data_IF_921935261750
#
_entry.id   IF_921935261750
#
_cell.length_a   1.000
_cell.length_b   1.000
_cell.length_c   1.000
_cell.angle_alpha   90.00
_cell.angle_beta   90.00
_cell.angle_gamma   90.00
#
_symmetry.space_group_name_H-M   'P 1'
#
loop_
_entity.id
_entity.type
_entity.pdbx_description
1 polymer ?
#
# COMPACT_ATOMS: atom_id res chain seq x y z
N UNK A 1 -39.17 -39.76 -16.00
CA UNK A 1 -37.93 -40.59 -14.65
C UNK A 1 -37.20 -39.42 -14.03
N UNK A 2 -37.17 -39.14 -13.39
CA UNK A 2 -35.88 -38.33 -11.93
C UNK A 2 -34.42 -39.29 -12.20
N UNK A 3 -33.10 -39.15 -12.67
CA UNK A 3 -32.30 -37.89 -11.73
C UNK A 3 -31.06 -37.23 -12.34
N UNK A 4 -31.09 -35.93 -12.33
CA UNK A 4 -30.16 -34.70 -11.26
C UNK A 4 -29.15 -35.26 -11.36
N UNK A 5 -27.95 -34.11 -12.25
CA UNK A 5 -26.80 -33.54 -11.07
C UNK A 5 -26.23 -32.57 -12.11
N UNK A 6 -26.33 -31.06 -11.58
CA UNK A 6 -25.15 -29.79 -11.65
C UNK A 6 -24.15 -30.13 -12.17
N UNK A 7 -23.80 -29.00 -12.73
CA UNK A 7 -23.15 -27.82 -12.90
C UNK A 7 -22.89 -27.04 -13.70
N UNK A 8 -23.58 -25.66 -14.11
CA UNK A 8 -22.93 -24.34 -14.65
C UNK A 8 -23.33 -23.26 -14.02
N UNK A 9 -22.57 -22.26 -13.16
CA UNK A 9 -22.45 -21.08 -12.69
C UNK A 9 -21.92 -20.24 -14.17
N UNK A 10 -22.60 -19.56 -14.08
CA UNK A 10 -22.45 -17.82 -14.98
C UNK A 10 -22.40 -16.87 -13.64
N UNK A 11 -21.21 -16.53 -12.96
CA UNK A 11 -20.91 -14.86 -12.60
C UNK A 11 -21.19 -14.19 -13.53
N UNK A 12 -22.17 -13.92 -12.56
CA UNK A 12 -22.63 -12.22 -13.01
C UNK A 12 -21.95 -11.22 -12.25
N UNK A 13 -20.69 -10.47 -12.89
CA UNK A 13 -20.20 -9.52 -12.62
C UNK A 13 -21.46 -8.54 -12.46
N UNK A 14 -21.88 -8.16 -11.77
CA UNK A 14 -22.43 -7.08 -11.22
C UNK A 14 -21.97 -5.60 -10.67
N UNK A 15 -21.78 -5.03 -11.53
CA UNK A 15 -21.03 -3.36 -11.08
C UNK A 15 -22.84 -2.89 -10.03
N UNK A 16 -22.89 -2.44 -8.93
CA UNK A 16 -23.86 -1.98 -7.91
C UNK A 16 -22.85 -0.20 -8.28
N UNK A 17 -23.81 0.66 -9.42
CA UNK A 17 -23.15 1.63 -8.97
C UNK A 17 -24.43 2.55 -8.20
N UNK A 18 -24.61 2.15 -7.09
CA UNK A 18 -24.95 3.00 -5.80
C UNK A 18 -24.50 4.90 -6.06
N UNK A 19 -25.64 5.46 -6.72
CA UNK A 19 -25.95 6.57 -6.52
C UNK A 19 -25.16 7.98 -6.63
N UNK A 20 -24.50 8.15 -7.79
CA UNK A 20 -23.85 9.89 -7.86
C UNK A 20 -23.65 10.03 -9.43
N UNK A 21 -24.64 10.43 -10.34
CA UNK A 21 -24.74 11.21 -11.40
C UNK A 21 -23.58 11.73 -11.95
N UNK A 22 -22.51 11.04 -12.76
CA UNK A 22 -21.44 12.45 -13.94
C UNK A 22 -22.26 12.26 -15.28
N UNK A 23 -22.74 14.17 -15.06
CA UNK A 23 -22.92 13.79 -16.11
C UNK A 23 -21.82 14.13 -17.10
N UNK A 24 -21.47 13.45 -17.68
CA UNK A 24 -20.55 13.71 -19.22
C UNK A 24 -21.10 14.00 -20.28
N UNK A 25 -21.43 15.02 -20.81
CA UNK A 25 -21.91 15.66 -22.31
C UNK A 25 -20.74 15.26 -23.03
N UNK A 26 -21.20 13.66 -23.23
CA UNK A 26 -20.67 13.38 -24.85
C UNK A 26 -21.13 14.08 -25.87
N UNK A 27 -20.67 14.88 -26.32
CA UNK A 27 -20.94 15.45 -27.63
C UNK A 27 -20.80 14.22 -29.64
N UNK A 28 -20.19 13.05 -28.76
CA UNK A 28 -19.75 11.71 -29.62
C UNK A 28 -20.78 10.74 -29.71
N UNK A 29 -21.69 10.04 -30.18
CA UNK A 29 -22.04 8.45 -29.94
C UNK A 29 -23.32 8.58 -29.35
N UNK A 30 -24.44 8.64 -30.72
CA UNK A 30 -25.57 7.62 -30.05
C UNK A 30 -25.16 5.82 -30.49
N UNK A 31 -25.83 4.92 -29.17
CA UNK A 31 -26.24 3.84 -29.12
C UNK A 31 -27.21 3.49 -29.99
N UNK A 32 -27.22 2.58 -30.91
CA UNK A 32 -28.52 2.10 -31.87
C UNK A 32 -28.19 0.48 -31.15
N UNK A 33 -29.00 -0.11 -30.52
CA UNK A 33 -29.07 -1.36 -30.56
C UNK A 33 -30.21 -2.12 -31.65
N UNK A 34 -29.21 -3.10 -31.84
CA UNK A 34 -30.24 -3.60 -33.43
C UNK A 34 -30.64 -5.02 -32.57
N UNK A 35 -31.59 -5.27 -32.59
CA UNK A 35 -32.21 -6.66 -32.41
C UNK A 35 -32.58 -7.43 -33.32
N UNK A 36 -31.40 -8.35 -33.18
CA UNK A 36 -31.78 -9.52 -34.45
C UNK A 36 -32.69 -10.71 -34.01
N UNK A 37 -33.40 -10.64 -35.02
CA UNK A 37 -34.86 -11.77 -34.61
C UNK A 37 -34.19 -12.95 -35.14
N UNK A 38 -34.64 -13.86 -34.43
CA UNK A 38 -34.29 -15.79 -34.70
C UNK A 38 -34.77 -16.30 -35.63
N UNK A 39 -34.34 -16.01 -36.82
CA UNK A 39 -34.67 -17.52 -37.79
C UNK A 39 -33.98 -17.42 -39.03
N UNK A 40 -31.94 -17.78 -38.84
CA UNK A 40 -31.14 -17.87 -39.75
C UNK A 40 -30.19 -18.84 -38.97
N UNK A 41 -29.75 -20.36 -39.77
CA UNK A 41 -28.82 -21.01 -39.22
C UNK A 41 -27.58 -20.54 -38.85
N UNK A 42 -26.62 -21.00 -37.91
CA UNK A 42 -25.31 -20.16 -37.49
C UNK A 42 -24.45 -20.85 -38.36
N UNK A 43 -23.94 -19.87 -39.09
CA UNK A 43 -22.10 -20.36 -39.30
C UNK A 43 -21.29 -20.43 -38.35
N UNK A 44 -20.44 -20.96 -37.84
CA UNK A 44 -18.42 -21.03 -37.69
C UNK A 44 -19.08 -20.61 -36.58
N UNK A 45 -17.77 -21.03 -35.79
CA UNK A 45 -16.78 -20.40 -34.28
C UNK A 45 -15.75 -18.98 -34.90
N UNK A 46 -16.40 -18.26 -35.27
CA UNK A 46 -16.10 -16.87 -34.54
C UNK A 46 -15.88 -16.02 -33.51
N UNK A 47 -15.56 -16.22 -32.79
CA UNK A 47 -15.52 -14.59 -31.33
C UNK A 47 -15.79 -13.37 -32.26
N UNK A 48 -17.12 -13.03 -31.72
CA UNK A 48 -17.27 -11.78 -32.15
C UNK A 48 -16.20 -11.06 -31.31
N UNK A 49 -15.34 -10.47 -32.78
CA UNK A 49 -13.97 -9.58 -32.39
C UNK A 49 -14.84 -8.26 -32.24
N UNK A 50 -14.21 -7.66 -30.95
CA UNK A 50 -14.54 -6.60 -30.53
C UNK A 50 -13.89 -5.22 -31.11
N UNK A 51 -14.64 -5.34 -32.44
CA UNK A 51 -13.98 -4.11 -32.95
C UNK A 51 -13.99 -3.01 -32.39
N UNK A 52 -13.29 -2.11 -31.67
CA UNK A 52 -12.66 -0.91 -31.48
C UNK A 52 -12.60 -0.30 -32.17
N UNK A 53 -13.90 0.81 -32.71
CA UNK A 53 -14.12 1.53 -34.08
C UNK A 53 -13.57 2.56 -33.52
N UNK A 54 -12.05 2.96 -33.67
CA UNK A 54 -11.39 4.60 -32.97
C UNK A 54 -10.36 4.45 -32.33
N UNK A 55 -9.31 5.46 -33.18
CA UNK A 55 -8.18 5.86 -32.44
C UNK A 55 -8.02 5.96 -31.37
N UNK A 56 -8.08 5.10 -30.57
CA UNK A 56 -7.53 5.10 -28.70
C UNK A 56 -6.34 5.62 -28.95
N UNK A 57 -6.01 6.99 -28.73
CA UNK A 57 -4.44 7.23 -28.65
C UNK A 57 -4.15 6.42 -27.54
N UNK A 58 -2.75 6.08 -27.73
CA UNK A 58 -2.34 5.03 -26.18
C UNK A 58 -2.37 6.36 -25.06
N UNK A 59 -2.64 7.76 -24.74
CA UNK A 59 -2.46 8.84 -24.08
C UNK A 59 -3.80 8.07 -23.40
N UNK A 60 -5.20 7.85 -23.90
CA UNK A 60 -6.00 7.70 -23.38
C UNK A 60 -6.15 6.50 -22.16
N UNK A 61 -5.63 5.68 -22.33
CA UNK A 61 -5.51 4.71 -20.64
C UNK A 61 -4.33 5.36 -20.01
N UNK A 62 -3.26 5.69 -19.98
CA UNK A 62 -2.52 6.79 -19.15
C UNK A 62 -3.25 7.58 -18.59
N UNK A 63 -4.00 8.34 -19.08
CA UNK A 63 -5.08 9.23 -18.62
C UNK A 63 -6.15 9.04 -17.74
N UNK A 64 -6.68 8.14 -18.17
CA UNK A 64 -7.38 6.94 -17.47
C UNK A 64 -7.09 6.33 -15.94
N UNK A 65 -6.13 5.56 -16.40
CA UNK A 65 -5.14 5.24 -15.07
C UNK A 65 -4.80 6.63 -14.22
N UNK A 66 -4.49 7.60 -14.40
CA UNK A 66 -3.46 8.55 -13.90
C UNK A 66 -4.98 9.47 -13.33
N UNK A 67 -6.21 9.66 -14.13
CA UNK A 67 -7.70 9.94 -13.07
C UNK A 67 -7.94 9.15 -12.16
N UNK A 68 -7.74 7.93 -12.31
CA UNK A 68 -8.25 7.06 -11.24
C UNK A 68 -7.72 6.83 -9.86
N UNK A 69 -6.02 6.70 -10.18
CA UNK A 69 -4.98 6.95 -9.57
C UNK A 69 -5.23 8.75 -8.37
N UNK A 70 -5.38 9.71 -8.97
CA UNK A 70 -5.79 10.70 -8.12
C UNK A 70 -7.24 10.83 -7.36
N UNK A 71 -7.87 10.19 -8.18
CA UNK A 71 -9.45 9.78 -7.58
C UNK A 71 -9.41 9.23 -6.26
N UNK A 72 -8.07 8.51 -6.29
CA UNK A 72 -8.09 7.71 -4.79
C UNK A 72 -7.67 8.56 -3.55
N UNK A 73 -7.21 9.89 -3.71
CA UNK A 73 -6.62 11.06 -2.62
C UNK A 73 -7.42 11.82 -2.72
N UNK A 74 -9.01 11.97 -3.61
CA UNK A 74 -9.62 13.52 -3.22
C UNK A 74 -9.78 13.09 -1.73
N UNK A 75 -10.41 14.55 -1.58
CA UNK A 75 -11.42 14.77 -0.45
C UNK A 75 -12.42 14.87 -1.65
N UNK A 76 -14.04 14.37 -0.91
CA UNK A 76 -14.99 14.43 -0.92
C UNK A 76 -16.21 14.65 0.05
N UNK A 77 -16.98 15.56 -0.07
CA UNK A 77 -18.14 15.92 1.13
C UNK A 77 -18.98 15.03 0.98
N UNK A 78 -19.27 15.11 2.67
CA UNK A 78 -20.38 13.93 2.67
C UNK A 78 -21.59 14.96 3.75
N UNK A 79 -21.02 16.45 3.66
CA UNK A 79 -21.91 16.94 5.09
C UNK A 79 -21.44 18.61 4.73
N UNK A 80 -22.10 19.29 5.17
CA UNK A 80 -21.31 20.41 6.20
C UNK A 80 -20.14 20.77 6.49
N UNK A 81 -19.32 20.81 5.97
CA UNK A 81 -17.62 20.86 7.00
C UNK A 81 -17.37 19.46 7.09
N UNK A 82 -18.05 18.77 6.44
CA UNK A 82 -17.52 16.75 6.61
C UNK A 82 -17.10 16.60 5.58
N UNK A 83 -15.95 16.11 5.20
CA UNK A 83 -15.27 15.22 3.86
C UNK A 83 -14.90 13.83 4.15
N UNK A 84 -14.90 12.98 3.26
CA UNK A 84 -13.91 12.01 3.99
C UNK A 84 -13.00 11.93 2.76
N UNK A 85 -11.61 11.07 3.09
CA UNK A 85 -10.95 10.39 1.79
C UNK A 85 -10.30 9.29 1.93
N UNK A 86 -9.41 8.75 0.92
CA UNK A 86 -8.94 7.17 0.96
C UNK A 86 -7.17 7.37 0.70
N UNK A 87 -6.65 6.70 1.18
CA UNK A 87 -5.43 6.57 0.96
C UNK A 87 -5.12 5.24 0.65
N UNK A 88 -4.57 4.77 -0.48
CA UNK A 88 -5.01 3.39 -0.88
C UNK A 88 -3.72 3.23 -0.61
N UNK A 89 -2.34 4.01 -0.73
CA UNK A 89 -0.87 3.31 -0.57
C UNK A 89 -0.92 2.90 1.13
N UNK A 90 -1.68 3.51 1.84
CA UNK A 90 -1.52 3.40 3.45
C UNK A 90 -2.75 2.61 3.79
N UNK A 91 -3.59 1.95 2.66
CA UNK A 91 -5.15 1.43 3.11
C UNK A 91 -6.04 2.31 4.43
N UNK A 92 -5.81 3.50 4.14
CA UNK A 92 -6.20 4.51 5.53
C UNK A 92 -7.82 4.93 4.52
N UNK A 93 -9.55 5.01 5.16
CA UNK A 93 -10.26 5.68 5.38
C UNK A 93 -10.52 6.74 6.28
N UNK A 94 -10.29 7.85 5.96
CA UNK A 94 -10.18 9.67 6.66
C UNK A 94 -11.52 10.62 6.85
N UNK A 95 -12.07 10.15 7.47
CA UNK A 95 -12.92 11.14 8.41
C UNK A 95 -12.78 12.33 8.85
N UNK A 96 -12.79 13.80 7.82
CA UNK A 96 -12.56 15.09 8.72
C UNK A 96 -13.29 16.22 8.85
N UNK A 97 -13.41 16.94 10.08
CA UNK A 97 -14.15 17.71 10.46
C UNK A 97 -13.55 18.91 10.73
N UNK A 98 -14.14 20.01 10.89
CA UNK A 98 -13.45 21.67 11.54
C UNK A 98 -12.59 20.91 13.20
N UNK A 99 -11.41 20.78 13.20
CA UNK A 99 -10.47 20.26 14.09
C UNK A 99 -10.31 18.55 14.30
N UNK A 100 -11.04 17.80 13.77
CA UNK A 100 -10.64 16.62 14.05
C UNK A 100 -10.77 15.75 12.61
N UNK A 101 -9.40 14.30 12.71
CA UNK A 101 -9.22 13.68 11.88
C UNK A 101 -9.64 11.81 12.16
N UNK A 102 -10.71 11.42 11.80
CA UNK A 102 -10.92 9.96 12.47
C UNK A 102 -10.00 9.60 11.23
N UNK A 103 -9.06 8.68 11.46
CA UNK A 103 -8.57 7.63 10.63
C UNK A 103 -9.40 6.30 11.07
N UNK A 104 -9.23 5.18 10.00
CA UNK A 104 -9.46 3.74 10.14
C UNK A 104 -9.12 3.37 9.00
N UNK A 105 -8.70 1.84 9.99
CA UNK A 105 -8.05 0.59 8.73
C UNK A 105 -8.51 -0.73 9.09
N UNK A 106 -7.98 -1.45 8.59
CA UNK A 106 -8.45 -3.35 8.98
C UNK A 106 -6.88 -3.54 9.63
N UNK A 107 -6.87 -4.76 10.81
CA UNK A 107 -5.70 -5.09 10.74
C UNK A 107 -5.73 -6.52 10.52
N UNK A 108 -4.15 -7.07 10.51
CA UNK A 108 -4.21 -8.64 10.01
C UNK A 108 -5.18 -9.30 9.97
N UNK A 109 -6.55 -9.13 11.44
CA UNK A 109 -7.84 -10.37 11.16
C UNK A 109 -9.12 -10.09 10.37
N UNK A 110 -8.61 -8.46 9.20
CA UNK A 110 -9.57 -7.72 9.01
C UNK A 110 -10.36 -7.14 9.88
N UNK A 111 -10.23 -6.96 11.17
CA UNK A 111 -10.92 -6.38 12.49
C UNK A 111 -10.85 -4.80 11.87
N UNK A 112 -11.81 -4.18 12.23
CA UNK A 112 -11.94 -2.53 11.63
C UNK A 112 -11.20 -2.11 13.09
N UNK A 113 -10.25 -0.96 12.54
CA UNK A 113 -9.68 0.07 14.04
C UNK A 113 -10.42 1.29 13.47
N UNK A 114 -10.09 2.06 14.36
CA UNK A 114 -10.25 3.29 14.16
C UNK A 114 -9.57 4.31 15.49
N UNK A 115 -9.25 5.72 14.84
CA UNK A 115 -8.41 6.20 15.99
C UNK A 115 -8.88 7.85 15.40
N UNK A 116 -9.07 8.80 16.30
CA UNK A 116 -9.96 10.33 16.21
C UNK A 116 -8.98 10.82 16.68
N UNK A 117 -8.07 11.86 16.23
CA UNK A 117 -7.00 12.95 16.30
C UNK A 117 -7.75 14.54 16.52
N UNK A 118 -7.51 14.47 17.78
CA UNK A 118 -8.93 15.67 17.70
C UNK A 118 -8.07 17.28 18.52
N UNK A 119 -8.02 17.97 17.53
CA UNK A 119 -7.55 19.57 18.30
C UNK A 119 -8.30 19.97 19.43
N UNK A 120 -7.09 20.10 20.43
CA UNK A 120 -7.70 20.55 22.23
C UNK A 120 -7.77 21.76 22.32
N UNK A 121 -5.94 22.30 22.13
CA UNK A 121 -5.76 23.79 22.38
C UNK A 121 -4.47 23.81 21.29
N UNK A 122 -4.39 25.08 20.79
CA UNK A 122 -2.65 25.71 20.71
C UNK A 122 -2.32 26.59 21.67
N UNK A 123 -1.20 26.49 22.56
CA UNK A 123 -0.65 27.18 23.57
C UNK A 123 0.67 27.55 23.23
N UNK A 124 1.34 28.80 23.79
CA UNK A 124 2.62 29.22 23.89
C UNK A 124 3.07 29.18 25.50
N UNK A 125 4.12 29.17 25.73
CA UNK A 125 4.61 29.26 26.51
C UNK A 125 4.35 30.43 27.86
N UNK A 126 3.30 31.44 27.10
CA UNK A 126 2.81 32.38 27.89
C UNK A 126 0.68 32.19 27.66
N UNK A 127 0.67 30.89 27.52
CA UNK A 127 -0.64 30.68 27.12
C UNK A 127 -1.57 30.38 26.15
N UNK A 128 -2.52 29.99 26.22
CA UNK A 128 -3.95 29.42 25.41
C UNK A 128 -3.96 30.72 24.65
N UNK A 129 -3.46 30.33 22.83
CA UNK A 129 -3.41 31.46 21.65
C UNK A 129 -5.32 31.55 21.53
N UNK A 130 -5.92 30.53 21.44
CA UNK A 130 -7.15 30.70 21.18
C UNK A 130 -7.20 30.86 19.41
N UNK A 131 -8.13 29.62 18.97
CA UNK A 131 -8.32 29.12 17.58
C UNK A 131 -9.10 30.00 16.43
N UNK A 132 -10.34 31.03 17.82
CA UNK A 132 -11.17 31.44 16.75
C UNK A 132 -12.14 30.47 16.77
N UNK A 133 -13.05 30.86 15.61
CA UNK A 133 -13.77 30.15 14.83
C UNK A 133 -13.74 30.19 13.53
N UNK A 134 -14.75 28.86 13.20
CA UNK A 134 -14.22 28.65 11.55
C UNK A 134 -14.60 29.99 10.98
N UNK A 135 -13.65 30.26 9.82
CA UNK A 135 -14.53 31.22 8.78
C UNK A 135 -14.60 30.77 7.42
N UNK A 136 -13.87 29.81 7.03
CA UNK A 136 -14.15 29.41 5.72
C UNK A 136 -13.47 27.95 5.55
N UNK A 137 -14.06 27.26 4.63
CA UNK A 137 -13.63 25.33 4.59
C UNK A 137 -13.12 25.59 3.14
N UNK A 138 -11.79 25.06 2.23
CA UNK A 138 -11.50 25.61 1.16
C UNK A 138 -11.29 23.90 1.00
N UNK A 139 -11.58 23.23 -0.59
CA UNK A 139 -11.28 22.15 -1.03
C UNK A 139 -10.97 21.93 -1.91
N UNK A 140 -9.37 21.29 -2.65
CA UNK A 140 -9.32 21.13 -4.41
C UNK A 140 -8.49 20.47 -3.90
N UNK A 141 -9.11 18.92 -4.83
CA UNK A 141 -8.96 17.72 -5.32
C UNK A 141 -8.48 16.97 -3.53
N UNK A 142 -6.88 17.01 -3.85
CA UNK A 142 -6.41 15.77 -2.73
C UNK A 142 -6.09 17.05 -1.54
N UNK A 143 -6.66 18.30 -1.50
CA UNK A 143 -6.04 18.94 -0.06
C UNK A 143 -7.51 19.60 0.37
N UNK A 144 -7.77 20.10 1.57
CA UNK A 144 -8.80 20.29 2.22
C UNK A 144 -8.13 20.92 3.46
N UNK A 145 -8.78 22.50 3.38
CA UNK A 145 -8.33 23.49 4.28
C UNK A 145 -9.05 24.07 5.45
N UNK A 146 -9.70 24.17 6.55
CA UNK A 146 -10.05 24.47 7.59
C UNK A 146 -9.60 25.90 8.35
N UNK A 147 -9.96 26.74 7.58
CA UNK A 147 -9.33 28.61 8.03
C UNK A 147 -9.98 29.15 9.39
N UNK A 148 -9.50 29.07 10.55
CA UNK A 148 -9.89 30.03 11.59
C UNK A 148 -9.36 31.24 11.69
N UNK A 149 -9.53 31.86 12.56
CA UNK A 149 -9.19 33.55 12.58
C UNK A 149 -7.53 33.21 12.60
N UNK A 150 -6.82 32.51 13.96
CA UNK A 150 -5.54 32.45 14.16
C UNK A 150 -4.73 31.50 13.92
N UNK A 151 -5.68 30.47 13.44
CA UNK A 151 -4.82 28.76 12.89
C UNK A 151 -5.83 28.73 11.31
N UNK A 152 -4.31 28.09 10.62
CA UNK A 152 -5.69 27.34 9.72
C UNK A 152 -5.29 25.59 9.90
N UNK A 153 -5.58 24.80 9.31
CA UNK A 153 -5.33 23.30 9.84
C UNK A 153 -6.12 22.61 8.12
N UNK A 154 -4.20 22.24 7.60
CA UNK A 154 -4.84 22.04 6.30
C UNK A 154 -4.56 20.35 5.95
N UNK A 155 -4.75 19.60 5.02
CA UNK A 155 -4.96 18.07 4.75
C UNK A 155 -4.13 18.42 3.44
N UNK A 156 -3.19 17.40 3.39
CA UNK A 156 -2.91 17.13 2.07
C UNK A 156 -3.06 15.70 2.12
N UNK A 157 -3.60 14.72 1.19
CA UNK A 157 -3.34 13.75 1.00
C UNK A 157 -2.73 13.06 -0.35
N UNK A 158 -1.39 12.11 0.10
CA UNK A 158 -0.73 11.95 -1.39
C UNK A 158 -0.19 10.37 -1.34
N UNK A 159 0.36 9.55 -2.18
CA UNK A 159 1.15 8.69 -1.96
C UNK A 159 1.78 8.30 -0.95
N UNK A 160 2.17 8.97 0.38
CA UNK A 160 2.94 9.38 1.31
C UNK A 160 2.46 9.12 2.44
N UNK A 161 1.22 9.45 2.27
CA UNK A 161 0.10 9.27 3.44
C UNK A 161 -0.95 10.72 3.59
N UNK A 162 -1.46 11.02 4.52
CA UNK A 162 -2.20 12.10 4.90
C UNK A 162 -1.57 13.04 5.38
N UNK A 163 -0.61 14.29 5.11
CA UNK A 163 -0.22 15.32 6.03
C UNK A 163 -1.57 15.92 6.25
N UNK A 164 -1.33 16.80 7.93
CA UNK A 164 -2.41 17.36 8.55
C UNK A 164 -1.11 18.87 9.47
N UNK A 165 -1.22 19.45 8.65
CA UNK A 165 -0.37 21.39 8.67
C UNK A 165 -1.43 21.81 9.52
N UNK A 166 -0.64 22.22 10.62
CA UNK A 166 -1.16 23.03 11.42
C UNK A 166 -0.49 24.87 11.49
N UNK A 167 -1.13 25.26 10.64
CA UNK A 167 -0.58 26.95 10.08
C UNK A 167 -0.39 27.76 11.21
N UNK A 168 -0.10 27.87 12.20
CA UNK A 168 -0.66 28.96 13.23
C UNK A 168 -0.21 30.41 12.65
N UNK A 169 -1.20 31.23 12.82
CA UNK A 169 -0.63 32.62 12.25
C UNK A 169 -0.06 34.06 12.52
N UNK A 170 0.12 33.59 14.17
CA UNK A 170 0.56 34.57 14.90
C UNK A 170 0.89 34.01 16.05
N UNK A 171 2.10 34.45 17.10
CA UNK A 171 1.69 34.16 18.55
C UNK A 171 2.34 35.42 19.51
N UNK A 172 2.22 35.20 20.65
CA UNK A 172 2.27 36.50 21.76
C UNK A 172 4.02 37.19 21.62
N UNK A 173 4.26 38.19 21.24
CA UNK A 173 5.20 38.55 21.38
C UNK A 173 6.16 38.20 22.43
N UNK A 174 7.36 37.71 22.68
CA UNK A 174 7.83 36.98 23.61
C UNK A 174 8.15 35.41 23.52
N UNK A 175 6.96 34.66 22.44
CA UNK A 175 6.50 33.55 22.96
C UNK A 175 8.38 32.85 22.60
N UNK A 176 8.51 31.68 23.40
CA UNK A 176 9.50 30.78 23.07
C UNK A 176 9.00 29.67 22.30
N UNK A 177 8.07 29.08 22.74
CA UNK A 177 7.62 27.73 21.91
C UNK A 177 5.78 28.11 21.87
N UNK A 178 5.48 27.12 20.80
CA UNK A 178 4.05 26.79 20.53
C UNK A 178 3.66 25.27 20.42
N UNK A 179 2.35 25.01 20.98
CA UNK A 179 2.51 23.91 21.57
C UNK A 179 1.21 23.63 20.82
N UNK A 180 0.55 22.59 19.40
CA UNK A 180 -0.38 22.02 19.07
C UNK A 180 -0.81 20.71 20.01
N UNK A 181 -1.62 20.78 20.65
CA UNK A 181 -2.55 19.44 21.31
C UNK A 181 -3.53 18.93 20.96
N UNK A 182 -3.44 17.80 20.44
CA UNK A 182 -4.69 16.78 19.90
C UNK A 182 -5.14 15.81 21.10
N UNK A 183 -5.90 15.79 20.95
CA UNK A 183 -6.93 14.06 21.57
C UNK A 183 -6.96 13.14 21.07
N UNK A 184 -6.51 11.91 21.55
CA UNK A 184 -6.64 11.36 20.94
C UNK A 184 -7.68 10.16 21.55
N UNK A 185 -8.55 10.09 20.79
CA UNK A 185 -9.85 8.76 20.70
C UNK A 185 -9.93 7.86 20.42
N UNK A 186 -9.30 6.47 20.98
CA UNK A 186 -9.16 5.04 19.87
C UNK A 186 -9.51 4.25 20.83
N UNK A 187 -9.48 3.01 20.62
CA UNK A 187 -9.59 1.64 21.47
C UNK A 187 -7.97 1.04 21.37
N UNK A 188 -7.06 1.27 20.39
CA UNK A 188 -5.96 1.27 20.22
C UNK A 188 -4.89 2.31 21.94
N UNK A 189 -3.89 1.63 21.63
CA UNK A 189 -3.02 1.98 22.14
C UNK A 189 -1.80 2.75 22.16
N UNK A 190 -1.89 4.39 22.36
CA UNK A 190 -0.65 5.29 21.89
C UNK A 190 0.39 4.86 22.81
N UNK A 191 1.30 4.95 21.99
CA UNK A 191 3.33 5.08 22.71
C UNK A 191 3.81 6.21 21.57
N UNK A 192 4.80 6.84 22.15
CA UNK A 192 5.68 7.70 22.08
C UNK A 192 7.45 6.87 21.54
N UNK A 193 7.43 6.70 19.97
CA UNK A 193 9.01 6.26 19.72
C UNK A 193 9.95 6.71 18.83
N UNK A 194 10.76 7.77 19.05
CA UNK A 194 11.70 8.61 18.29
C UNK A 194 10.88 9.32 17.56
N UNK A 195 9.99 10.30 18.23
CA UNK A 195 9.24 11.46 17.68
C UNK A 195 8.05 10.81 16.62
N UNK A 196 7.73 9.73 17.23
CA UNK A 196 6.51 9.32 16.00
C UNK A 196 5.59 8.45 17.29
N UNK A 197 4.17 9.24 17.42
CA UNK A 197 3.08 8.68 17.50
C UNK A 197 2.93 7.25 17.10
N UNK A 198 2.39 6.00 17.69
CA UNK A 198 2.25 4.77 17.53
C UNK A 198 1.18 4.16 17.70
N UNK A 199 -0.09 4.02 17.17
CA UNK A 199 -1.23 3.41 17.67
C UNK A 199 -0.86 1.88 18.02
N UNK A 200 -1.58 1.15 18.64
CA UNK A 200 -0.89 -0.28 18.37
C UNK A 200 -2.57 -1.36 19.51
N UNK A 201 -2.84 -2.04 18.52
CA UNK A 201 -3.31 -3.35 19.63
C UNK A 201 -2.55 -4.66 19.27
N UNK A 202 -2.76 -5.45 20.81
CA UNK A 202 -1.73 -6.98 20.91
C UNK A 202 -0.14 -6.31 20.71
N UNK A 203 0.41 -5.47 20.63
CA UNK A 203 1.70 -5.36 20.43
C UNK A 203 1.74 -5.39 18.00
N UNK A 204 0.63 -5.21 17.94
CA UNK A 204 0.97 -4.97 16.32
C UNK A 204 0.67 -3.16 15.97
N UNK A 205 1.37 -2.82 15.51
CA UNK A 205 1.40 -1.05 15.07
C UNK A 205 0.41 -1.09 13.99
N UNK A 206 -0.53 -0.24 14.18
CA UNK A 206 -1.43 -0.17 13.05
C UNK A 206 -1.69 1.54 12.93
N UNK A 207 -1.38 2.15 12.84
CA UNK A 207 -1.59 3.46 12.60
C UNK A 207 -0.30 4.48 13.21
N UNK A 208 0.57 4.74 12.50
CA UNK A 208 1.52 6.30 12.92
C UNK A 208 1.46 7.51 12.19
N UNK A 209 1.48 8.52 13.23
CA UNK A 209 1.67 9.85 12.90
C UNK A 209 3.22 10.69 13.57
N UNK A 210 3.98 10.76 12.13
CA UNK A 210 5.18 10.77 11.95
C UNK A 210 5.56 12.00 11.40
N UNK A 211 6.73 12.04 10.54
CA UNK A 211 8.05 12.80 9.45
C UNK A 211 7.76 14.46 10.12
N UNK A 212 7.31 14.65 11.43
CA UNK A 212 7.27 15.84 12.13
C UNK A 212 8.17 17.08 11.76
N UNK A 213 7.91 17.81 10.10
CA UNK A 213 8.74 19.07 10.00
C UNK A 213 7.94 20.04 10.40
N UNK A 214 8.57 21.29 10.52
CA UNK A 214 8.25 22.60 10.43
C UNK A 214 9.00 23.31 10.76
N UNK A 215 8.22 24.65 9.88
CA UNK A 215 9.18 26.01 9.05
C UNK A 215 8.37 27.30 9.17
N UNK A 216 9.08 28.52 9.25
CA UNK A 216 8.75 29.47 9.25
C UNK A 216 7.64 29.57 7.90
N UNK A 217 7.54 31.42 7.71
CA UNK A 217 6.40 32.01 6.82
C UNK A 217 7.57 31.99 5.47
N UNK A 218 9.16 32.07 5.58
CA UNK A 218 10.10 32.30 4.89
C UNK A 218 10.72 31.16 4.48
N UNK A 219 10.34 29.82 4.94
CA UNK A 219 10.85 28.33 4.72
C UNK A 219 11.74 27.96 5.60
N UNK A 220 12.12 28.19 6.57
CA UNK A 220 13.34 28.75 7.85
C UNK A 220 12.50 27.79 8.77
N UNK A 221 13.60 25.91 8.70
CA UNK A 221 13.02 25.02 9.15
C UNK A 221 13.33 25.46 10.87
N UNK A 222 12.08 24.94 11.32
CA UNK A 222 12.46 24.91 13.43
C UNK A 222 12.65 23.52 13.97
N UNK A 223 13.10 24.21 15.08
CA UNK A 223 13.58 22.44 16.03
C UNK A 223 11.82 22.59 16.45
N UNK A 224 11.60 21.03 16.90
CA UNK A 224 10.25 20.69 16.99
C UNK A 224 10.47 19.03 17.27
N UNK A 225 9.89 18.69 18.40
CA UNK A 225 8.87 17.98 18.56
C UNK A 225 7.83 17.05 19.26
N UNK A 226 7.43 15.83 19.53
CA UNK A 226 6.20 15.19 20.21
C UNK A 226 6.60 15.05 21.08
N UNK A 227 5.25 15.20 22.26
CA UNK A 227 5.37 14.59 23.43
C UNK A 227 3.95 13.87 23.19
N UNK A 228 3.73 13.14 24.56
CA UNK A 228 2.65 11.86 24.81
C UNK A 228 2.59 12.03 26.42
N UNK A 229 1.23 12.38 26.94
CA UNK A 229 0.50 11.91 27.92
C UNK A 229 -0.87 11.40 28.36
N UNK A 230 -0.69 10.25 28.67
CA UNK A 230 -1.96 9.87 28.26
C UNK A 230 -2.64 9.73 26.73
N UNK A 231 -3.54 10.27 26.80
CA UNK A 231 -4.35 10.32 25.26
C UNK A 231 -4.16 10.93 24.62
N UNK A 232 -3.06 12.90 25.14
CA UNK A 232 -2.36 14.25 24.45
C UNK A 232 -1.52 14.21 23.81
N UNK A 233 -1.45 14.11 22.70
CA UNK A 233 0.03 14.74 22.04
C UNK A 233 0.14 15.67 21.72
N UNK A 234 1.40 16.50 22.30
CA UNK A 234 1.67 17.62 22.05
C UNK A 234 2.55 17.95 20.67
N UNK A 235 2.85 18.59 19.99
CA UNK A 235 3.52 18.73 18.67
C UNK A 235 4.07 20.05 19.42
N UNK A 236 5.33 20.09 19.42
CA UNK A 236 6.15 21.35 20.50
C UNK A 236 7.21 21.51 19.87
N UNK A 237 6.98 23.39 19.49
CA UNK A 237 8.18 23.83 18.57
C UNK A 237 8.46 25.18 18.94
N UNK A 238 10.18 24.86 18.71
CA UNK A 238 10.81 26.49 19.18
C UNK A 238 10.13 27.84 18.01
N UNK A 239 9.92 28.70 18.40
CA UNK A 239 9.42 29.46 17.85
C UNK A 239 10.37 30.96 17.96
N UNK A 240 11.40 30.74 18.88
CA UNK A 240 12.58 31.96 18.98
C UNK A 240 12.86 31.75 17.56
N UNK A 241 12.88 33.68 16.98
CA UNK A 241 13.09 34.17 15.92
C UNK A 241 12.23 33.34 14.53
N UNK A 242 11.42 32.61 14.80
CA UNK A 242 10.77 32.47 13.83
C UNK A 242 9.47 34.10 13.11
N UNK A 243 9.43 33.52 11.47
CA UNK A 243 8.78 34.48 11.24
C UNK A 243 7.28 33.98 10.86
N UNK A 244 5.89 34.16 11.28
CA UNK A 244 4.84 33.82 11.19
C UNK A 244 4.23 34.13 9.85
N UNK A 245 3.20 33.34 9.02
CA UNK A 245 3.05 32.32 10.27
C UNK A 245 4.28 30.84 10.11
N UNK A 246 3.90 30.06 10.94
CA UNK A 246 4.61 28.81 11.28
C UNK A 246 4.02 27.45 10.98
N UNK A 247 4.45 26.89 10.22
CA UNK A 247 3.61 25.65 9.59
C UNK A 247 4.38 24.65 10.05
N UNK A 248 3.45 23.30 10.65
CA UNK A 248 4.00 22.27 11.79
C UNK A 248 3.08 21.29 10.88
N UNK A 249 3.85 20.30 10.49
CA UNK A 249 3.31 19.48 9.30
C UNK A 249 3.88 18.07 9.88
N UNK A 250 3.03 17.10 10.53
CA UNK A 250 3.06 15.83 10.79
C UNK A 250 2.53 14.56 9.58
N UNK A 251 2.69 13.94 9.52
CA UNK A 251 2.35 12.58 8.26
C UNK A 251 1.45 11.64 9.11
N UNK A 252 0.37 11.09 8.65
CA UNK A 252 -0.29 10.21 9.35
C UNK A 252 0.26 8.87 7.93
N UNK A 253 0.33 7.73 8.57
CA UNK A 253 0.79 6.66 7.57
C UNK A 253 0.25 5.29 8.47
N UNK A 254 0.30 4.61 8.06
CA UNK A 254 -0.22 2.72 8.64
C UNK A 254 1.77 2.48 8.15
N UNK A 255 1.70 1.04 8.01
CA UNK A 255 2.84 -0.04 7.13
C UNK A 255 3.48 0.95 5.98
N UNK A 256 5.08 0.70 6.56
CA UNK A 256 5.78 1.05 6.05
C UNK A 256 5.65 0.67 4.18
N UNK A 257 5.00 -0.34 4.03
CA UNK A 257 5.30 -1.28 3.10
C UNK A 257 4.10 -2.06 2.60
N UNK A 258 3.09 -2.20 1.91
CA UNK A 258 2.28 -3.43 1.46
C UNK A 258 2.36 -3.92 0.30
N UNK A 259 2.06 -5.18 -0.05
CA UNK A 259 1.91 -5.41 -1.83
C UNK A 259 0.57 -6.96 -1.58
N UNK A 260 0.00 -6.94 -2.43
CA UNK A 260 -0.78 -7.75 -2.69
C UNK A 260 -0.82 -8.74 -3.57
N UNK A 261 -0.84 -9.79 -4.09
CA UNK A 261 -0.56 -10.66 -5.28
C UNK A 261 -1.57 -11.10 -6.13
N UNK A 262 -2.49 -9.68 -5.91
CA UNK A 262 -3.58 -9.38 -7.27
C UNK A 262 -3.92 -10.81 -7.66
N UNK A 263 -3.92 -12.09 -6.96
CA UNK A 263 -4.57 -13.19 -7.28
C UNK A 263 -5.36 -13.66 -6.04
N UNK A 264 -6.55 -14.11 -5.79
CA UNK A 264 -7.06 -14.79 -5.01
C UNK A 264 -6.67 -16.16 -5.04
N UNK A 265 -6.19 -16.83 -3.37
CA UNK A 265 -5.96 -18.14 -3.29
C UNK A 265 -4.38 -18.34 -3.47
N UNK A 266 -3.87 -17.26 -4.49
CA UNK A 266 -2.26 -17.43 -4.72
C UNK A 266 -1.15 -17.80 -4.07
N UNK A 267 -1.39 -17.61 -2.18
CA UNK A 267 -0.66 -17.74 -1.42
C UNK A 267 0.74 -16.98 -1.61
N UNK A 268 0.30 -15.83 -2.08
CA UNK A 268 1.01 -14.34 -1.89
C UNK A 268 1.71 -14.21 -0.34
N UNK A 269 2.76 -14.12 0.19
CA UNK A 269 3.43 -14.49 1.42
C UNK A 269 3.17 -15.48 1.91
N UNK A 270 3.42 -16.49 1.53
CA UNK A 270 3.30 -17.97 1.48
C UNK A 270 5.02 -18.06 2.06
N UNK A 271 5.53 -17.69 1.39
CA UNK A 271 6.97 -17.78 2.09
C UNK A 271 7.87 -16.01 1.94
N UNK A 272 9.12 -15.96 2.46
CA UNK A 272 8.87 -14.70 2.42
C UNK A 272 10.67 -14.14 3.05
N UNK A 273 11.76 -14.00 2.43
CA UNK A 273 13.20 -14.03 2.64
C UNK A 273 13.26 -12.27 2.37
N UNK A 274 14.19 -11.82 3.60
CA UNK A 274 14.02 -10.34 3.24
C UNK A 274 15.61 -9.64 4.00
N UNK A 275 16.42 -10.79 4.21
CA UNK A 275 17.95 -9.99 4.41
C UNK A 275 19.03 -10.31 3.63
N UNK A 276 18.81 -10.14 1.80
CA UNK A 276 19.66 -10.15 0.96
C UNK A 276 19.50 -8.65 0.13
N UNK A 277 21.22 -8.59 -0.62
CA UNK A 277 21.34 -6.87 -1.54
C UNK A 277 21.59 -8.18 -2.59
N UNK A 278 20.67 -8.18 -3.54
CA UNK A 278 20.66 -8.44 -5.00
C UNK A 278 21.01 -7.56 -5.74
N UNK A 279 21.16 -6.80 -5.13
CA UNK A 279 21.92 -5.64 -6.23
C UNK A 279 22.74 -4.92 -6.32
N UNK A 280 23.48 -5.22 -4.78
CA UNK A 280 24.52 -4.31 -3.82
C UNK A 280 24.50 -3.20 -3.27
N UNK A 281 23.25 -2.27 -4.03
CA UNK A 281 23.41 -0.83 -3.13
C UNK A 281 23.13 -0.85 -2.02
N UNK A 282 23.45 -1.60 -0.86
CA UNK A 282 23.86 -1.64 0.37
C UNK A 282 22.07 -1.49 1.04
N UNK A 283 21.17 -1.52 0.55
CA UNK A 283 19.91 -1.79 1.27
C UNK A 283 19.59 -3.40 1.04
N UNK A 284 18.74 -4.00 2.26
CA UNK A 284 17.80 -5.40 1.80
C UNK A 284 17.41 -5.26 0.99
N UNK A 285 16.81 -6.45 0.40
CA UNK A 285 15.47 -6.78 -1.07
C UNK A 285 14.55 -7.59 -0.16
N UNK A 286 13.89 -7.85 -0.73
CA UNK A 286 12.92 -9.02 0.03
C UNK A 286 12.57 -9.89 -1.31
N UNK A 287 12.10 -10.94 -1.42
CA UNK A 287 11.69 -12.10 -1.91
C UNK A 287 10.31 -12.64 -1.38
N UNK A 288 9.12 -12.76 -1.51
CA UNK A 288 7.70 -13.18 -1.82
C UNK A 288 7.14 -14.43 -2.60
N UNK A 289 7.24 -15.74 -1.73
CA UNK A 289 6.37 -16.59 -2.63
C UNK A 289 5.13 -16.78 -2.70
N UNK A 290 4.71 -16.97 -3.73
CA UNK A 290 3.08 -17.36 -3.75
C UNK A 290 3.19 -18.73 -4.69
N UNK A 291 3.11 -20.08 -4.12
CA UNK A 291 3.40 -21.00 -4.49
C UNK A 291 1.96 -21.39 -5.11
N UNK A 292 0.69 -20.70 -5.27
CA UNK A 292 -0.42 -21.45 -5.95
C UNK A 292 -1.16 -20.05 -6.81
N UNK A 293 -0.29 -19.47 -7.35
CA UNK A 293 0.10 -18.39 -8.55
C UNK A 293 0.02 -19.23 -10.02
N UNK A 294 -1.30 -18.48 -10.22
CA UNK A 294 -1.43 -19.26 -11.82
C UNK A 294 -1.43 -17.94 -12.71
N UNK A 295 -0.64 -18.15 -13.66
CA UNK A 295 -0.10 -17.26 -14.71
C UNK A 295 -0.54 -18.12 -16.22
N UNK A 296 0.29 -19.39 -17.29
CA UNK A 296 0.39 -19.79 -17.91
C UNK A 296 0.00 -21.24 -18.06
N UNK A 297 0.04 -21.49 -16.07
CA UNK A 297 -0.05 -23.30 -15.94
C UNK A 297 -0.92 -22.61 -14.38
N UNK A 298 -1.52 -23.65 -14.17
CA UNK A 298 -2.32 -24.00 -13.12
C UNK A 298 -2.00 -24.04 -11.76
N UNK A 299 -2.03 -23.26 -10.70
CA UNK A 299 -1.03 -23.22 -9.84
C UNK A 299 0.24 -23.30 -9.95
N UNK A 300 0.94 -22.66 -10.81
CA UNK A 300 2.49 -23.23 -11.40
C UNK A 300 3.25 -22.26 -10.17
N UNK A 301 3.31 -21.63 -9.36
CA UNK A 301 4.04 -20.55 -8.55
C UNK A 301 4.50 -19.67 -8.70
N UNK A 302 4.37 -18.43 -8.04
CA UNK A 302 5.83 -17.83 -8.59
C UNK A 302 6.33 -17.25 -7.29
N UNK A 303 7.68 -16.75 -7.91
CA UNK A 303 8.15 -15.17 -6.73
C UNK A 303 8.47 -14.34 -7.25
N UNK A 304 8.38 -13.31 -6.72
CA UNK A 304 8.69 -11.82 -6.49
C UNK A 304 9.86 -11.23 -5.77
N UNK A 305 10.09 -10.55 -6.39
CA UNK A 305 11.62 -9.95 -5.86
C UNK A 305 11.34 -8.46 -5.89
N UNK A 306 11.28 -7.55 -4.60
CA UNK A 306 11.28 -6.36 -4.33
C UNK A 306 12.67 -5.75 -4.10
N UNK A 307 12.68 -4.63 -4.84
CA UNK A 307 14.53 -4.31 -4.04
C UNK A 307 14.04 -2.92 -2.77
N UNK A 308 15.17 -2.94 -1.83
CA UNK A 308 15.18 -2.04 -0.95
C UNK A 308 15.48 -0.72 -1.49
N UNK A 309 15.74 0.24 -0.75
CA UNK A 309 15.69 1.63 -1.23
C UNK A 309 16.21 2.55 -0.10
N UNK A 310 16.39 3.92 -0.32
CA UNK A 310 16.44 4.68 0.67
C UNK A 310 15.42 5.15 1.37
N UNK A 311 13.40 5.41 0.26
CA UNK A 311 12.91 5.32 0.84
C UNK A 311 11.51 4.13 1.36
N UNK A 312 12.45 3.15 1.46
CA UNK A 312 11.90 1.73 1.97
C UNK A 312 11.56 0.40 0.40
N UNK A 313 11.00 -0.45 0.96
CA UNK A 313 10.58 -1.56 -0.35
C UNK A 313 9.76 -0.73 -1.84
N UNK A 314 10.50 -0.64 -2.84
CA UNK A 314 10.26 -0.73 -3.67
C UNK A 314 8.74 -1.42 -3.97
N UNK A 315 7.48 -0.26 -4.58
CA UNK A 315 5.98 -0.78 -4.79
C UNK A 315 6.01 -2.07 -6.16
N UNK A 316 7.02 -2.10 -7.03
CA UNK A 316 6.66 -3.08 -8.24
C UNK A 316 8.05 -3.43 -7.83
N UNK A 317 7.76 -5.05 -8.24
CA UNK A 317 8.75 -6.20 -8.18
C UNK A 317 9.93 -6.25 -9.14
N UNK A 318 11.71 -5.75 -9.29
CA UNK A 318 12.37 -5.71 -9.73
C UNK A 318 12.58 -7.46 -10.34
N UNK A 319 11.97 -8.37 -10.09
CA UNK A 319 12.12 -9.87 -10.23
C UNK A 319 11.14 -10.45 -10.31
N UNK A 320 10.15 -11.18 -11.53
CA UNK A 320 8.90 -12.03 -11.45
C UNK A 320 9.68 -13.42 -11.94
N UNK A 321 9.22 -14.72 -10.93
CA UNK A 321 9.52 -15.48 -11.94
C UNK A 321 8.76 -16.79 -11.26
N UNK A 322 8.09 -17.93 -12.88
CA UNK A 322 7.03 -18.64 -13.07
C UNK A 322 7.46 -20.36 -12.39
N UNK A 323 7.01 -21.04 -12.59
CA UNK A 323 7.11 -22.36 -12.17
C UNK A 323 7.02 -23.35 -13.28
N UNK A 324 6.31 -22.49 -14.09
CA UNK A 324 5.98 -23.08 -15.84
C UNK A 324 5.92 -24.96 -15.80
N UNK A 325 5.01 -25.07 -14.69
CA UNK A 325 4.29 -26.31 -14.45
C UNK A 325 3.33 -26.46 -13.51
N UNK A 326 2.03 -26.91 -13.88
CA UNK A 326 1.22 -27.06 -13.01
C UNK A 326 0.94 -27.22 -11.53
N UNK A 327 0.86 -26.69 -10.34
CA UNK A 327 0.92 -27.30 -9.10
C UNK A 327 2.23 -28.18 -8.88
N UNK A 328 3.42 -27.36 -9.45
CA UNK A 328 4.66 -27.73 -8.94
C UNK A 328 4.84 -27.35 -7.34
N UNK A 329 4.26 -26.31 -6.95
CA UNK A 329 4.27 -25.49 -5.56
C UNK A 329 6.11 -24.61 -5.80
N UNK A 330 6.00 -23.73 -6.76
CA UNK A 330 7.30 -22.97 -6.93
C UNK A 330 7.02 -21.88 -6.17
N UNK A 331 8.17 -21.62 -5.36
CA UNK A 331 8.46 -20.36 -4.55
C UNK A 331 7.67 -20.66 -3.28
N UNK A 332 7.34 -22.40 -3.02
CA UNK A 332 7.26 -22.55 -1.72
C UNK A 332 8.32 -22.70 -0.61
N UNK A 333 9.43 -22.42 -1.01
CA UNK A 333 10.63 -21.90 -0.20
C UNK A 333 11.34 -21.30 -0.99
N UNK A 334 11.91 -19.71 -0.54
CA UNK A 334 12.42 -19.04 -1.53
C UNK A 334 13.69 -18.76 -0.20
N UNK A 335 15.22 -18.33 -0.70
CA UNK A 335 15.81 -17.64 -0.04
C UNK A 335 16.75 -16.48 -0.71
N UNK A 336 16.80 -15.19 -0.16
CA UNK A 336 18.01 -14.25 -0.87
C UNK A 336 19.46 -14.31 -0.41
N UNK A 337 19.20 -15.05 1.22
CA UNK A 337 19.82 -14.97 1.92
C UNK A 337 21.59 -15.38 1.14
N UNK A 338 22.50 -15.03 0.98
CA UNK A 338 23.98 -15.19 0.42
C UNK A 338 24.53 -15.24 -0.75
N UNK A 339 25.68 -14.24 -1.06
CA UNK A 339 26.53 -14.60 -2.31
C UNK A 339 27.06 -15.95 -2.13
N UNK A 340 26.60 -17.21 -3.09
CA UNK A 340 27.17 -18.30 -2.94
C UNK A 340 28.84 -18.39 -3.88
N UNK A 341 29.49 -17.08 -4.62
CA UNK A 341 30.24 -17.54 -6.03
C UNK A 341 31.54 -16.46 -5.16
N UNK A 342 30.85 -15.24 -4.40
CA UNK A 342 31.75 -14.59 -3.67
C UNK A 342 31.98 -12.96 -4.73
N UNK A 343 30.89 -12.69 -5.45
CA UNK A 343 31.36 -11.39 -6.31
C UNK A 343 30.39 -10.15 -5.43
N UNK A 344 29.97 -10.34 -4.52
CA UNK A 344 29.66 -9.18 -3.54
C UNK A 344 28.03 -8.81 -4.11
N UNK A 345 27.24 -9.97 -4.72
CA UNK A 345 26.08 -9.63 -4.22
C UNK A 345 24.93 -11.04 -3.69
N UNK A 346 24.17 -10.45 -2.80
CA UNK A 346 23.50 -12.15 -2.72
C UNK A 346 22.90 -12.93 -3.97
N UNK A 347 22.70 -13.98 -3.75
CA UNK A 347 21.93 -14.84 -4.82
C UNK A 347 20.30 -15.14 -4.63
N UNK A 348 19.42 -15.52 -5.13
CA UNK A 348 18.39 -16.41 -5.07
C UNK A 348 18.02 -17.61 -5.19
N UNK A 349 17.58 -18.44 -4.20
CA UNK A 349 17.30 -20.11 -4.56
C UNK A 349 15.29 -20.05 -4.32
N UNK A 350 15.43 -20.53 -5.22
CA UNK A 350 13.49 -21.03 -4.84
C UNK A 350 13.49 -22.60 -5.20
N UNK A 351 12.77 -22.95 -4.25
CA UNK A 351 12.27 -24.61 -4.31
C UNK A 351 10.79 -24.68 -5.04
N UNK A 352 10.33 -25.93 -6.03
CA UNK A 352 9.55 -26.54 -6.44
C UNK A 352 9.36 -27.66 -6.41
N UNK A 353 8.67 -27.85 -4.73
CA UNK A 353 8.64 -29.25 -3.90
C UNK A 353 8.28 -30.51 -4.86
N UNK A 354 6.79 -30.28 -5.75
CA UNK A 354 6.18 -31.11 -6.39
C UNK A 354 6.43 -30.99 -7.60
N UNK A 355 7.68 -30.71 -7.97
CA UNK A 355 8.30 -30.65 -9.80
C UNK A 355 8.31 -32.01 -10.33
N UNK A 356 7.73 -32.31 -11.59
CA UNK A 356 8.02 -33.52 -12.26
C UNK A 356 9.29 -33.22 -13.25
N UNK A 357 10.51 -33.71 -13.18
CA UNK A 357 11.20 -34.20 -14.79
C UNK A 357 12.44 -34.92 -14.48
N UNK A 358 12.06 -36.17 -14.94
CA UNK A 358 11.14 -37.00 -15.46
C UNK A 358 10.28 -37.77 -14.27
N UNK A 359 10.70 -37.35 -13.38
CA UNK A 359 9.72 -38.61 -12.13
C UNK A 359 8.85 -37.28 -11.42
N UNK A 360 7.70 -37.94 -10.97
CA UNK A 360 6.45 -37.29 -10.61
C UNK A 360 7.17 -37.26 -9.28
N UNK A 361 6.31 -35.68 -8.90
CA UNK A 361 7.15 -34.86 -7.70
C UNK A 361 8.36 -35.38 -6.97
N UNK A 362 9.38 -35.18 -8.36
CA UNK A 362 10.64 -35.26 -7.60
C UNK A 362 11.38 -34.01 -7.16
N UNK A 363 11.08 -32.75 -7.40
CA UNK A 363 10.91 -31.57 -6.96
C UNK A 363 12.32 -31.01 -7.62
N UNK A 364 12.56 -30.00 -7.77
CA UNK A 364 13.28 -28.81 -7.93
C UNK A 364 13.99 -27.77 -7.42
N UNK A 365 14.78 -27.55 -7.36
CA UNK A 365 15.50 -26.13 -7.13
C UNK A 365 16.38 -25.15 -8.28
N UNK A 366 16.12 -24.01 -8.21
CA UNK A 366 16.70 -22.98 -8.71
C UNK A 366 17.84 -22.22 -8.31
N UNK A 367 18.75 -22.01 -8.50
CA UNK A 367 19.82 -20.64 -8.20
C UNK A 367 19.62 -19.67 -9.21
N UNK A 368 19.24 -18.52 -9.17
CA UNK A 368 19.44 -17.16 -9.70
C UNK A 368 20.73 -16.53 -9.21
N UNK A 369 21.55 -16.09 -9.66
CA UNK A 369 22.77 -15.26 -9.52
C UNK A 369 22.15 -13.75 -9.47
N UNK A 370 22.84 -13.06 -7.62
CA UNK A 370 22.67 -11.34 -8.24
C UNK A 370 23.56 -11.01 -9.00
N UNK A 371 23.36 -9.61 -9.34
CA UNK A 371 24.36 -8.74 -9.97
C UNK A 371 23.75 -7.08 -9.76
N UNK A 372 24.23 -6.15 -9.89
CA UNK A 372 24.44 -5.10 -10.17
C UNK A 372 22.43 -4.54 -10.69
N UNK A 373 22.67 -5.05 -11.56
CA UNK A 373 21.17 -5.10 -12.30
C UNK A 373 19.83 -5.95 -11.63
N UNK A 374 19.97 -6.44 -10.72
CA UNK A 374 18.99 -7.20 -9.50
C UNK A 374 19.35 -8.46 -10.19
N UNK A 375 18.23 -9.85 -9.86
CA UNK A 375 18.37 -11.02 -10.06
C UNK A 375 18.44 -11.44 -11.42
N UNK A 376 19.35 -12.05 -11.80
CA UNK A 376 19.60 -12.62 -13.32
C UNK A 376 18.41 -13.92 -13.56
N UNK A 377 17.94 -13.25 -15.00
CA UNK A 377 16.59 -14.06 -15.29
C UNK A 377 16.61 -14.89 -15.30
N UNK A 378 17.79 -15.87 -16.10
CA UNK A 378 17.92 -17.46 -16.19
C UNK A 378 19.05 -17.81 -15.05
N UNK A 379 18.37 -19.17 -14.18
CA UNK A 379 19.02 -19.38 -13.29
C UNK A 379 20.79 -20.05 -13.44
N UNK A 380 21.32 -19.66 -12.79
CA UNK A 380 22.65 -20.12 -13.37
C UNK A 380 23.22 -21.77 -12.49
N UNK A 381 22.09 -22.27 -11.89
CA UNK A 381 22.12 -23.49 -11.49
C UNK A 381 20.73 -23.96 -11.51
N UNK A 382 20.38 -25.91 -11.20
CA UNK A 382 19.46 -26.15 -10.98
C UNK A 382 19.63 -27.73 -10.59
N UNK A 383 18.69 -28.34 -9.39
CA UNK A 383 18.98 -29.43 -9.54
C UNK A 383 17.59 -30.43 -8.76
N UNK A 384 17.48 -31.50 -9.32
CA UNK A 384 16.88 -32.56 -9.32
C UNK A 384 17.40 -33.79 -8.34
N UNK A 385 16.27 -34.21 -7.64
CA UNK A 385 16.67 -35.72 -6.94
C UNK A 385 16.96 -37.00 -7.88
N UNK A 386 15.87 -36.94 -9.20
CA UNK A 386 15.88 -37.70 -9.65
C UNK A 386 15.21 -39.22 -9.02
N UNK A 387 14.54 -39.19 -8.26
CA UNK A 387 14.16 -40.29 -6.82
C UNK A 387 12.47 -39.46 -6.98
N UNK A 388 11.48 -40.49 -7.68
CA UNK A 388 10.26 -40.26 -7.41
C UNK A 388 9.72 -39.66 -5.75
N UNK A 389 8.97 -38.80 -5.63
CA UNK A 389 8.45 -38.79 -3.91
C UNK A 389 9.45 -37.86 -3.15
N UNK A 390 10.89 -37.24 -3.57
CA UNK A 390 11.62 -36.64 -3.09
C UNK A 390 11.19 -35.46 -3.17
N UNK A 391 11.31 -34.50 -2.27
CA UNK A 391 10.83 -32.66 -2.24
C UNK A 391 11.98 -31.97 -2.14
N UNK A 392 12.05 -31.22 -2.99
CA UNK A 392 13.36 -30.26 -2.83
C UNK A 392 13.18 -29.15 -2.52
N UNK A 393 13.04 -28.77 -0.94
CA UNK A 393 12.86 -28.03 -0.12
C UNK A 393 14.47 -27.42 1.08
N UNK A 394 14.30 -26.09 1.16
CA UNK A 394 15.27 -25.24 2.46
C UNK A 394 15.09 -24.83 2.95
N UNK A 395 15.80 -24.56 3.90
CA UNK A 395 15.43 -23.78 5.49
C UNK A 395 16.34 -22.96 5.48
N UNK A 396 15.78 -21.79 6.86
CA UNK A 396 16.43 -20.64 6.78
C UNK A 396 17.60 -20.41 7.99
N UNK A 397 18.58 -21.23 7.87
CA UNK A 397 19.35 -21.05 8.26
C UNK A 397 21.13 -21.83 8.02
N UNK A 398 22.07 -21.06 7.45
CA UNK A 398 23.08 -21.73 6.76
C UNK A 398 22.70 -22.99 6.03
N UNK A 399 23.25 -22.85 4.68
CA UNK A 399 23.40 -23.97 3.60
C UNK A 399 23.45 -25.12 4.45
N UNK A 400 22.10 -26.08 4.14
CA UNK A 400 21.85 -27.37 4.87
C UNK A 400 20.97 -27.27 6.21
N UNK A 401 19.94 -27.46 6.27
CA UNK A 401 19.13 -28.68 7.18
C UNK A 401 17.90 -28.68 6.35
N UNK A 402 16.69 -29.53 6.31
CA UNK A 402 15.48 -29.75 6.67
C UNK A 402 14.18 -28.24 6.28
N UNK A 403 13.07 -28.23 5.62
CA UNK A 403 11.55 -27.95 6.25
C UNK A 403 10.91 -28.93 6.77
N UNK A 404 10.45 -29.08 8.00
CA UNK A 404 9.51 -29.93 8.37
C UNK A 404 8.56 -29.85 7.99
N UNK A 405 7.33 -30.49 7.16
CA UNK A 405 6.40 -30.34 7.14
C UNK A 405 5.29 -30.26 8.38
N UNK A 406 4.51 -29.51 8.99
CA UNK A 406 3.94 -29.32 9.71
C UNK A 406 2.37 -29.69 8.62
N UNK A 407 1.72 -31.08 8.33
CA UNK A 407 0.44 -30.94 8.07
C UNK A 407 -0.54 -30.81 9.00
#
# INVERSE_FOLDING_TARGET
>A
MKVDLKHKLPIFLTVLLLTGTLFFTNKYFSVEEKTISANNPLPGNEKPETVIKGNVQQSWLSEIQSSIEAAQYKFTSIGKNNFVTFNKAHALSTEVTPGSMEVSGMDANNDKWNAALMLHSVNSNLGNMHTGDLISTDVEANKLIYNYNNLSIEYINTTDGIRQNFIVKSAPEQAENVSVILNIESKLNPHLKSNTLILSKNNSQLYKYSDLKVWDKNGKPLQANMSLNGNQLALNVDVRNAEFPVTIDPLSTTYAWKHTGGQSHAGFGFWVSGNGDVNGDGFSDIAIGAPEYTNTHSGEGAVFVFHGSPSGLLTTPSFVSYGGQDSSGYGRCVSIEGDVDGDGFDDLIIGAHEYDNPQKNEGRVWLHRGSISGVEPIADWNFETNRKGAKGLFSRHKILTICNTAI
#
